data_IF_325697329926
#
_entry.id   IF_325697329926
#
_cell.length_a   1.000
_cell.length_b   1.000
_cell.length_c   1.000
_cell.angle_alpha   90.00
_cell.angle_beta   90.00
_cell.angle_gamma   90.00
#
_symmetry.space_group_name_H-M   'P 1'
#
loop_
_entity.id
_entity.type
_entity.pdbx_description
1 polymer ?
#
# COMPACT_ATOMS: atom_id res chain seq x y z
N UNK A 1 -18.62 -7.37 -9.14
CA UNK A 1 -17.42 -7.35 -9.47
C UNK A 1 -17.68 -7.21 -10.80
N UNK A 2 -16.54 -6.80 -11.78
CA UNK A 2 -17.35 -6.39 -13.03
C UNK A 2 -17.43 -7.74 -13.90
N UNK A 3 -18.14 -7.76 -15.03
CA UNK A 3 -18.20 -9.03 -15.97
C UNK A 3 -16.95 -8.88 -17.15
N UNK A 4 -17.08 -8.12 -17.56
CA UNK A 4 -16.35 -7.29 -18.30
C UNK A 4 -15.08 -7.15 -18.44
N UNK A 5 -14.06 -6.72 -19.63
CA UNK A 5 -13.02 -6.18 -19.30
C UNK A 5 -12.54 -4.97 -18.72
N UNK A 6 -11.90 -4.64 -18.09
CA UNK A 6 -11.27 -3.42 -17.57
C UNK A 6 -10.33 -3.07 -17.58
N UNK A 7 -9.81 -1.59 -17.93
CA UNK A 7 -8.77 -1.01 -18.54
C UNK A 7 -7.48 -1.24 -17.61
N UNK A 8 -6.38 -1.03 -18.26
CA UNK A 8 -5.20 -1.12 -17.08
C UNK A 8 -4.85 0.36 -16.38
N UNK A 9 -4.70 -0.29 -15.27
CA UNK A 9 -4.48 0.47 -13.82
C UNK A 9 -5.89 1.35 -13.23
N UNK A 10 -6.89 0.30 -13.39
CA UNK A 10 -7.92 0.71 -12.60
C UNK A 10 -8.17 -0.05 -11.50
N UNK A 11 -8.65 0.25 -10.53
CA UNK A 11 -9.09 -0.42 -9.01
C UNK A 11 -8.20 -0.35 -8.39
N UNK A 12 -6.60 0.44 -8.53
CA UNK A 12 -5.89 0.96 -8.03
C UNK A 12 -4.45 -0.09 -7.73
N UNK A 13 -4.41 -0.96 -8.52
CA UNK A 13 -3.96 -2.31 -9.00
C UNK A 13 -3.00 -2.25 -10.07
N UNK A 14 -2.03 -3.11 -10.05
CA UNK A 14 -1.42 -3.42 -11.40
C UNK A 14 -2.13 -4.42 -12.47
N UNK A 15 -2.46 -5.81 -11.54
CA UNK A 15 -3.40 -6.68 -12.01
C UNK A 15 -4.97 -6.40 -11.53
N UNK A 16 -5.64 -5.97 -12.34
CA UNK A 16 -7.10 -5.91 -12.43
C UNK A 16 -7.77 -7.20 -12.37
N UNK A 17 -8.46 -7.48 -11.38
CA UNK A 17 -9.33 -9.18 -11.75
C UNK A 17 -10.90 -8.76 -11.26
N UNK A 18 -11.56 -9.22 -12.62
CA UNK A 18 -12.60 -9.45 -12.91
C UNK A 18 -13.19 -10.82 -12.82
N UNK A 19 -14.52 -11.10 -13.37
CA UNK A 19 -15.35 -12.40 -13.72
C UNK A 19 -15.22 -12.42 -15.23
N UNK A 20 -14.81 -13.85 -14.91
CA UNK A 20 -14.81 -14.29 -16.61
C UNK A 20 -16.09 -14.98 -16.80
N UNK A 21 -17.24 -13.95 -17.54
CA UNK A 21 -18.56 -14.35 -17.37
C UNK A 21 -19.45 -13.73 -16.71
N UNK A 22 -21.13 -14.10 -16.72
CA UNK A 22 -22.22 -13.85 -16.38
C UNK A 22 -21.97 -13.68 -14.41
N UNK A 23 -22.39 -13.07 -13.85
CA UNK A 23 -23.02 -13.06 -12.51
C UNK A 23 -24.17 -14.35 -12.18
N UNK A 24 -24.24 -15.44 -11.21
CA UNK A 24 -24.84 -16.43 -11.81
C UNK A 24 -26.80 -15.65 -11.38
N UNK A 25 -27.59 -16.52 -11.00
CA UNK A 25 -28.84 -16.13 -10.83
C UNK A 25 -29.55 -16.72 -9.28
N UNK A 26 -30.30 -16.64 -8.95
CA UNK A 26 -30.74 -17.21 -7.32
C UNK A 26 -30.70 -18.79 -7.67
N UNK A 27 -31.11 -19.24 -8.43
CA UNK A 27 -31.74 -20.55 -9.02
C UNK A 27 -30.36 -21.15 -8.56
N UNK A 28 -29.26 -20.77 -9.49
CA UNK A 28 -27.93 -21.20 -9.61
C UNK A 28 -27.35 -21.62 -8.23
N UNK A 29 -27.76 -20.80 -7.29
CA UNK A 29 -27.10 -21.04 -5.73
C UNK A 29 -25.69 -20.58 -5.61
N UNK A 30 -24.47 -21.65 -5.17
CA UNK A 30 -23.66 -21.16 -5.53
C UNK A 30 -22.36 -21.87 -6.25
N UNK A 31 -22.26 -20.83 -7.43
CA UNK A 31 -21.26 -21.18 -8.60
C UNK A 31 -20.15 -20.98 -8.03
N UNK A 32 -19.03 -21.75 -8.94
CA UNK A 32 -17.68 -21.52 -9.22
C UNK A 32 -17.21 -21.08 -10.24
N UNK A 33 -16.61 -19.55 -10.36
CA UNK A 33 -16.43 -18.58 -11.32
C UNK A 33 -14.53 -18.93 -11.52
N UNK A 34 -14.51 -18.86 -12.89
CA UNK A 34 -13.09 -18.13 -13.16
C UNK A 34 -12.98 -16.79 -13.17
N UNK A 35 -11.75 -16.46 -13.05
CA UNK A 35 -11.15 -14.70 -12.53
C UNK A 35 -10.88 -14.93 -13.74
N UNK A 36 -10.74 -13.24 -14.67
CA UNK A 36 -9.46 -13.09 -15.69
C UNK A 36 -8.62 -12.39 -15.43
N UNK A 37 -7.48 -11.80 -15.41
CA UNK A 37 -6.56 -10.74 -14.84
C UNK A 37 -6.04 -10.42 -16.52
N UNK A 38 -6.29 -8.65 -16.11
CA UNK A 38 -5.31 -8.00 -16.93
C UNK A 38 -4.14 -7.23 -16.47
N UNK A 39 -3.43 -6.69 -17.32
CA UNK A 39 -2.78 -6.10 -17.23
C UNK A 39 -2.16 -5.13 -18.01
N UNK A 40 -0.91 -4.07 -17.94
CA UNK A 40 -1.12 -3.19 -18.70
C UNK A 40 -0.60 -3.45 -20.56
N UNK A 41 0.29 -4.65 -20.44
CA UNK A 41 0.58 -5.36 -21.53
C UNK A 41 0.30 -6.62 -22.35
N UNK A 42 -1.11 -6.70 -21.71
CA UNK A 42 -1.82 -7.75 -22.08
C UNK A 42 -3.17 -7.48 -22.76
N UNK A 43 -3.66 -8.50 -23.32
CA UNK A 43 -5.07 -8.49 -24.08
C UNK A 43 -5.78 -8.99 -23.14
N UNK A 44 -7.36 -8.44 -23.19
CA UNK A 44 -8.59 -9.01 -22.26
C UNK A 44 -8.17 -10.39 -22.06
N UNK A 45 -8.30 -10.56 -20.39
CA UNK A 45 -8.31 -11.69 -19.76
C UNK A 45 -7.04 -13.07 -20.46
N UNK A 46 -5.87 -11.97 -20.61
CA UNK A 46 -4.89 -12.86 -21.21
C UNK A 46 -4.29 -14.09 -19.78
N UNK A 47 -4.19 -13.54 -18.58
CA UNK A 47 -3.91 -14.06 -17.76
C UNK A 47 -5.15 -14.90 -17.06
N UNK A 48 -5.20 -15.84 -15.83
CA UNK A 48 -6.46 -16.76 -15.58
C UNK A 48 -6.04 -16.09 -13.46
N UNK A 49 -6.51 -15.88 -12.95
CA UNK A 49 -6.35 -16.34 -11.32
C UNK A 49 -7.11 -17.48 -10.87
N UNK A 50 -6.84 -18.09 -9.51
CA UNK A 50 -7.77 -18.71 -9.14
C UNK A 50 -9.30 -18.25 -9.37
N UNK A 51 -9.84 -19.63 -9.15
CA UNK A 51 -11.35 -19.40 -9.30
C UNK A 51 -11.69 -18.79 -7.92
N UNK A 52 -13.41 -18.09 -7.76
CA UNK A 52 -14.11 -17.51 -6.66
C UNK A 52 -15.06 -18.62 -6.73
N UNK A 53 -15.58 -18.65 -5.41
CA UNK A 53 -17.05 -18.85 -5.29
C UNK A 53 -18.11 -17.95 -5.29
N UNK A 54 -19.21 -17.98 -6.22
CA UNK A 54 -20.15 -16.24 -6.35
C UNK A 54 -21.34 -17.00 -5.77
N UNK A 55 -22.38 -16.23 -5.07
CA UNK A 55 -23.65 -16.75 -5.24
C UNK A 55 -24.67 -15.40 -5.45
N UNK A 56 -26.20 -15.29 -5.98
CA UNK A 56 -27.00 -14.33 -6.30
C UNK A 56 -27.64 -14.36 -5.14
N UNK A 57 -28.21 -13.34 -4.28
CA UNK A 57 -29.13 -13.20 -2.99
C UNK A 57 -29.99 -12.45 -3.57
N UNK A 58 -31.24 -12.65 -2.62
CA UNK A 58 -32.39 -11.84 -2.70
C UNK A 58 -32.04 -10.45 -2.83
N UNK A 59 -32.87 -9.72 -3.24
CA UNK A 59 -32.59 -7.74 -3.22
C UNK A 59 -31.39 -7.76 -4.10
N UNK A 60 -30.82 -8.04 -5.12
CA UNK A 60 -30.17 -7.94 -6.25
C UNK A 60 -29.11 -7.06 -5.95
N UNK A 61 -28.57 -8.54 -5.03
CA UNK A 61 -26.98 -8.39 -4.54
C UNK A 61 -26.16 -9.39 -4.80
N UNK A 62 -24.87 -9.89 -4.79
CA UNK A 62 -24.20 -10.98 -4.83
C UNK A 62 -23.06 -10.53 -3.89
N UNK A 63 -22.90 -12.25 -3.20
CA UNK A 63 -21.80 -12.61 -2.03
C UNK A 63 -20.73 -13.38 -2.73
N UNK A 64 -19.33 -13.12 -2.87
CA UNK A 64 -18.42 -13.42 -3.12
C UNK A 64 -17.33 -14.05 -1.96
N UNK A 65 -16.75 -15.35 -1.62
CA UNK A 65 -15.72 -16.15 -1.67
C UNK A 65 -14.83 -15.68 -2.10
N UNK A 66 -13.80 -14.79 -2.00
CA UNK A 66 -12.51 -14.44 -2.70
C UNK A 66 -11.71 -15.05 -2.27
N UNK A 67 -10.82 -15.32 -2.77
CA UNK A 67 -9.03 -15.70 -2.93
C UNK A 67 -7.85 -14.95 -2.51
N UNK A 68 -7.32 -15.31 -1.63
CA UNK A 68 -5.93 -14.66 -2.32
C UNK A 68 -5.37 -14.73 -3.35
N UNK A 69 -5.14 -13.62 -4.56
CA UNK A 69 -4.69 -14.10 -6.16
C UNK A 69 -3.97 -14.17 -5.88
N UNK A 70 -3.17 -14.60 -7.06
CA UNK A 70 -1.64 -15.08 -7.36
C UNK A 70 -0.94 -14.11 -7.82
N UNK A 71 -1.51 -13.63 -8.21
CA UNK A 71 -0.46 -12.10 -9.02
C UNK A 71 -0.24 -11.04 -7.91
N UNK A 72 0.84 -10.68 -8.19
CA UNK A 72 1.69 -9.48 -7.34
C UNK A 72 0.89 -7.79 -7.65
N UNK A 73 0.42 -7.70 -6.59
CA UNK A 73 -0.27 -6.27 -6.82
C UNK A 73 -1.44 -6.55 -8.20
N UNK A 74 -2.25 -7.33 -6.91
CA UNK A 74 -3.62 -7.40 -7.56
C UNK A 74 -5.12 -6.93 -6.87
N UNK A 75 -6.06 -6.66 -7.69
CA UNK A 75 -7.12 -6.50 -7.11
C UNK A 75 -8.41 -6.72 -7.68
N UNK A 76 -9.26 -7.49 -6.80
CA UNK A 76 -10.57 -7.41 -7.36
C UNK A 76 -11.39 -6.49 -7.89
N UNK A 77 -11.99 -5.84 -8.81
CA UNK A 77 -11.83 -4.63 -9.31
C UNK A 77 -13.83 -5.04 -9.16
N UNK A 78 -14.59 -3.88 -8.38
CA UNK A 78 -15.89 -4.11 -8.36
C UNK A 78 -16.50 -2.63 -9.18
N UNK A 79 -17.72 -3.16 -9.55
CA UNK A 79 -18.35 -2.39 -10.52
C UNK A 79 -19.12 -0.66 -9.86
N UNK A 80 -18.65 0.20 -10.67
CA UNK A 80 -19.22 1.24 -9.48
C UNK A 80 -20.76 1.53 -10.13
N UNK A 81 -21.32 0.71 -11.34
CA UNK A 81 -22.64 1.29 -11.55
C UNK A 81 -23.67 0.36 -10.69
N UNK A 82 -23.63 0.30 -9.62
CA UNK A 82 -24.72 -0.54 -9.05
C UNK A 82 -24.30 -0.24 -7.42
N UNK A 83 -23.92 0.78 -7.18
CA UNK A 83 -23.82 1.21 -5.82
C UNK A 83 -25.33 1.90 -5.42
N UNK A 84 -26.02 0.83 -4.33
CA UNK A 84 -26.54 1.20 -3.43
C UNK A 84 -26.06 2.12 -2.13
N UNK A 85 -26.20 3.13 -2.28
CA UNK A 85 -25.41 3.88 -0.89
C UNK A 85 -26.39 3.22 0.23
N UNK A 86 -25.51 2.17 0.94
CA UNK A 86 -25.54 2.13 2.68
C UNK A 86 -24.67 2.70 3.19
N UNK A 87 -25.81 3.70 3.81
CA UNK A 87 -25.07 4.99 4.69
C UNK A 87 -25.12 4.56 5.99
N UNK A 88 -23.85 3.79 6.42
CA UNK A 88 -23.39 2.92 7.52
C UNK A 88 -22.77 4.47 8.35
N UNK A 89 -24.09 5.04 8.89
CA UNK A 89 -23.32 6.45 10.14
C UNK A 89 -22.93 5.43 11.37
N UNK A 90 -21.47 5.71 11.36
CA UNK A 90 -20.61 4.87 12.64
C UNK A 90 -20.61 6.60 13.16
N UNK A 91 -21.08 6.73 14.39
CA UNK A 91 -20.80 7.99 15.45
C UNK A 91 -19.65 7.67 16.12
N UNK A 92 -18.53 8.41 15.98
CA UNK A 92 -17.07 8.27 16.73
C UNK A 92 -17.45 9.03 17.87
N UNK A 93 -17.76 8.17 19.18
CA UNK A 93 -17.49 8.56 20.74
C UNK A 93 -15.95 8.99 20.57
N UNK A 94 -15.91 9.98 21.46
CA UNK A 94 -14.50 10.81 21.79
C UNK A 94 -14.10 10.41 23.46
N UNK A 95 -13.07 9.83 23.08
CA UNK A 95 -12.63 9.41 24.73
C UNK A 95 -11.52 10.54 24.48
N UNK A 96 -11.93 11.15 25.77
CA UNK A 96 -11.08 12.45 26.60
C UNK A 96 -9.99 11.81 27.58
N UNK A 97 -8.88 11.34 26.70
CA UNK A 97 -7.53 10.57 27.12
C UNK A 97 -7.12 11.93 27.83
N UNK A 98 -6.81 11.63 29.42
CA UNK A 98 -5.12 12.72 29.89
C UNK A 98 -4.44 12.80 29.97
N UNK A 99 -3.41 14.19 29.17
CA UNK A 99 -2.15 14.31 29.59
C UNK A 99 -1.28 13.82 30.45
N UNK A 100 -0.92 12.72 30.53
CA UNK A 100 0.64 12.25 31.31
C UNK A 100 1.51 12.62 30.01
N UNK A 101 2.24 13.48 30.22
CA UNK A 101 3.36 14.19 29.41
C UNK A 101 4.82 12.97 30.36
N UNK A 102 4.63 11.57 29.75
CA UNK A 102 5.68 10.98 29.89
C UNK A 102 6.87 11.75 28.74
N UNK A 103 7.83 12.40 29.29
CA UNK A 103 8.76 12.94 28.68
C UNK A 103 9.71 11.93 26.87
N UNK A 104 8.88 11.37 26.26
CA UNK A 104 9.13 10.36 25.22
C UNK A 104 9.57 10.78 24.44
N UNK A 105 11.33 10.80 25.23
CA UNK A 105 11.97 11.08 23.80
C UNK A 105 12.05 10.34 23.10
N UNK A 106 12.18 10.79 21.33
CA UNK A 106 12.37 9.62 20.36
C UNK A 106 13.48 8.81 19.71
N UNK A 107 14.72 9.33 20.36
CA UNK A 107 15.76 9.01 20.10
C UNK A 107 16.21 8.19 20.87
N UNK A 108 15.80 7.74 22.34
CA UNK A 108 15.75 6.67 23.32
C UNK A 108 14.86 6.06 23.15
N UNK A 109 13.57 5.86 22.70
CA UNK A 109 12.70 5.29 22.52
C UNK A 109 12.04 5.27 21.11
N UNK A 110 12.72 4.00 20.18
CA UNK A 110 11.98 3.83 19.05
C UNK A 110 11.93 2.34 18.79
N UNK A 111 11.59 2.07 17.59
CA UNK A 111 10.96 0.64 17.21
C UNK A 111 12.32 0.49 15.71
N UNK A 112 12.71 -0.72 16.01
CA UNK A 112 13.60 -0.73 14.98
C UNK A 112 13.27 -1.69 13.60
N UNK A 113 13.28 -0.98 12.19
CA UNK A 113 13.22 -1.36 11.21
C UNK A 113 14.70 -1.83 10.43
N UNK A 114 14.63 -2.97 10.54
CA UNK A 114 16.00 -3.65 9.93
C UNK A 114 15.16 -4.88 8.15
N UNK A 115 15.26 -4.21 7.52
CA UNK A 115 14.04 -5.03 6.63
C UNK A 115 15.32 -4.78 4.86
N UNK A 116 16.42 -5.57 4.94
CA UNK A 116 17.29 -5.75 3.54
C UNK A 116 16.15 -5.09 2.37
N UNK A 117 15.59 -5.47 2.31
CA UNK A 117 14.00 -4.98 0.78
C UNK A 117 13.84 -3.64 0.71
N UNK A 118 14.13 -2.77 1.78
CA UNK A 118 13.62 -1.47 1.77
C UNK A 118 14.96 -0.59 1.44
N UNK A 119 16.24 -1.32 0.91
CA UNK A 119 16.92 -0.92 0.39
C UNK A 119 16.92 -0.03 -1.30
N UNK A 120 17.38 1.21 -1.32
CA UNK A 120 17.16 1.70 -2.73
C UNK A 120 17.73 0.87 -3.95
N UNK A 121 18.33 -0.18 -3.30
CA UNK A 121 19.11 -1.33 -4.25
C UNK A 121 18.51 -2.75 -4.67
N UNK A 122 17.19 -2.41 -3.81
CA UNK A 122 16.28 -3.35 -4.51
C UNK A 122 15.24 -3.01 -5.07
N UNK A 123 15.49 -3.42 -6.05
CA UNK A 123 14.99 -3.21 -8.02
C UNK A 123 14.46 -5.00 -8.13
N UNK A 124 13.12 -4.63 -8.51
CA UNK A 124 12.19 -5.83 -8.65
C UNK A 124 13.13 -6.71 -10.23
N UNK A 125 13.94 -6.21 -10.90
CA UNK A 125 14.31 -6.91 -12.12
C UNK A 125 15.79 -7.68 -11.56
N UNK A 126 16.19 -7.07 -10.32
CA UNK A 126 17.32 -8.34 -9.93
C UNK A 126 16.65 -9.58 -9.37
N UNK A 127 16.03 -9.71 -8.59
CA UNK A 127 15.25 -10.39 -7.85
C UNK A 127 14.00 -11.02 -8.41
N UNK A 128 13.53 -10.74 -9.70
CA UNK A 128 12.82 -11.49 -10.38
C UNK A 128 11.32 -11.81 -9.87
N UNK A 129 10.97 -10.57 -8.95
CA UNK A 129 9.35 -10.61 -8.52
C UNK A 129 9.93 -9.92 -7.42
N UNK A 130 8.51 -8.97 -7.19
CA UNK A 130 8.01 -8.13 -6.05
C UNK A 130 7.64 -8.41 -5.45
N UNK A 131 8.04 -8.24 -3.96
CA UNK A 131 7.54 -9.43 -2.99
C UNK A 131 6.21 -8.65 -1.97
N UNK A 132 5.70 -8.08 -3.34
CA UNK A 132 3.76 -7.73 -2.44
C UNK A 132 3.68 -6.88 -1.55
N UNK A 133 5.15 -6.58 -1.12
CA UNK A 133 5.14 -5.45 0.38
C UNK A 133 4.76 -4.09 0.03
N UNK A 134 4.11 -3.65 1.39
CA UNK A 134 3.04 -2.78 1.30
C UNK A 134 2.84 -1.85 2.73
N UNK A 135 2.94 -1.01 2.59
CA UNK A 135 3.59 0.11 4.18
C UNK A 135 2.03 0.13 4.44
N UNK A 136 0.82 -0.25 3.62
CA UNK A 136 -0.58 0.50 3.83
C UNK A 136 -0.87 -1.33 5.43
N UNK A 137 -0.50 -2.50 5.13
CA UNK A 137 -0.65 -3.06 6.11
C UNK A 137 0.25 -3.00 7.15
N UNK A 138 1.11 -2.49 7.42
CA UNK A 138 2.10 -2.26 8.41
C UNK A 138 0.95 -1.34 9.77
N UNK A 139 1.15 -1.71 10.73
CA UNK A 139 0.64 -0.88 11.99
C UNK A 139 1.63 -0.54 12.67
N UNK A 140 2.07 1.31 12.08
CA UNK A 140 2.67 2.17 12.59
C UNK A 140 2.32 2.95 13.82
N UNK A 141 2.98 2.38 14.73
CA UNK A 141 2.95 3.07 16.22
C UNK A 141 4.16 3.51 16.70
N UNK A 142 4.22 4.73 17.44
CA UNK A 142 5.80 5.06 17.56
C UNK A 142 6.52 5.56 16.84
N UNK A 143 7.60 6.03 17.25
CA UNK A 143 9.35 6.31 16.49
C UNK A 143 9.86 5.04 15.66
N UNK A 144 10.44 4.91 14.51
CA UNK A 144 11.27 3.99 13.74
C UNK A 144 12.63 4.51 13.60
N UNK A 145 13.74 3.59 13.88
CA UNK A 145 14.94 3.57 13.24
C UNK A 145 14.80 3.03 12.22
N UNK A 146 15.85 3.14 11.09
CA UNK A 146 15.73 2.28 9.71
C UNK A 146 17.45 1.63 9.99
N UNK A 147 17.30 0.50 9.36
CA UNK A 147 18.60 -0.23 9.13
C UNK A 147 18.74 -1.44 7.97
N UNK A 148 19.55 -1.42 7.17
CA UNK A 148 19.47 -2.45 6.18
C UNK A 148 20.96 -3.44 6.84
N UNK A 149 20.61 -4.77 6.80
CA UNK A 149 21.38 -5.78 7.24
C UNK A 149 21.97 -5.20 8.42
N UNK A 150 21.64 -4.82 9.50
CA UNK A 150 22.15 -4.46 10.78
C UNK A 150 23.21 -3.16 10.94
N UNK A 151 23.04 -2.46 9.43
CA UNK A 151 23.50 -1.41 9.16
C UNK A 151 22.90 0.03 9.38
N UNK A 152 23.25 1.10 10.02
CA UNK A 152 22.32 2.20 10.68
C UNK A 152 21.85 2.77 8.92
N UNK A 153 20.49 2.92 8.47
CA UNK A 153 20.00 3.66 7.30
C UNK A 153 19.06 4.91 7.62
N UNK A 154 18.86 5.20 6.49
CA UNK A 154 17.89 6.55 6.57
C UNK A 154 17.36 6.88 5.44
N UNK A 155 16.37 7.03 5.22
CA UNK A 155 14.92 7.36 3.85
C UNK A 155 15.88 7.82 3.39
N UNK A 156 15.44 8.17 1.44
CA UNK A 156 16.64 8.99 0.31
C UNK A 156 16.00 10.50 0.44
N UNK A 157 16.73 10.90 -0.05
CA UNK A 157 16.34 12.58 0.11
C UNK A 157 15.86 12.94 -1.66
N UNK A 158 16.29 11.76 -2.55
CA UNK A 158 16.16 12.05 -3.64
C UNK A 158 15.17 10.88 -4.47
N UNK A 159 14.65 11.17 -5.53
CA UNK A 159 14.01 10.85 -6.26
C UNK A 159 14.33 8.96 -6.32
N UNK A 160 13.55 8.13 -6.06
CA UNK A 160 13.82 6.72 -6.23
C UNK A 160 12.89 6.09 -7.19
N UNK A 161 13.61 5.37 -8.25
CA UNK A 161 12.48 4.69 -9.39
C UNK A 161 11.18 4.25 -8.84
N UNK A 162 10.21 3.87 -9.12
CA UNK A 162 9.30 2.96 -9.21
C UNK A 162 9.81 1.58 -8.80
N UNK A 163 9.02 0.81 -8.16
CA UNK A 163 10.03 -0.82 -8.17
C UNK A 163 10.81 -0.89 -7.56
N UNK A 164 11.18 0.38 -6.61
CA UNK A 164 12.63 -0.05 -5.77
C UNK A 164 12.22 -0.35 -4.05
N UNK A 165 12.97 -0.43 -3.43
CA UNK A 165 12.48 -0.83 -2.06
C UNK A 165 11.35 -1.74 -1.20
N UNK A 166 11.73 -3.06 -2.59
CA UNK A 166 10.61 -4.07 -2.74
C UNK A 166 9.24 -3.90 -2.43
N UNK A 167 8.57 -2.80 -2.66
CA UNK A 167 7.44 -2.01 -3.10
C UNK A 167 7.34 -1.96 -4.38
N UNK A 168 5.72 -1.12 -5.21
CA UNK A 168 5.84 -0.81 -6.11
C UNK A 168 5.86 0.58 -6.63
N UNK A 169 5.51 1.38 -5.58
CA UNK A 169 5.96 3.04 -5.16
C UNK A 169 6.63 3.03 -4.38
N UNK A 170 8.10 3.40 -5.02
CA UNK A 170 9.44 3.77 -3.29
C UNK A 170 8.78 5.23 -3.21
N UNK A 171 8.91 5.43 -1.31
CA UNK A 171 8.37 6.74 -0.87
C UNK A 171 9.99 7.07 -0.77
N UNK A 172 9.84 8.14 -0.48
CA UNK A 172 11.52 8.81 -0.04
C UNK A 172 11.03 10.58 0.66
N UNK A 173 11.73 11.24 1.23
CA UNK A 173 11.95 12.38 1.81
C UNK A 173 11.51 13.63 0.63
N UNK A 174 10.69 14.42 1.23
CA UNK A 174 10.59 15.58 0.42
C UNK A 174 11.09 16.79 1.26
N UNK A 175 12.87 16.44 0.90
CA UNK A 175 13.57 17.80 1.80
C UNK A 175 15.21 17.44 2.50
N UNK A 176 15.47 17.66 2.84
CA UNK A 176 16.99 17.72 3.61
C UNK A 176 16.75 17.37 4.58
N UNK A 177 17.24 15.99 5.81
CA UNK A 177 16.73 15.28 7.25
C UNK A 177 17.36 16.78 8.14
N UNK A 178 16.80 16.76 9.35
CA UNK A 178 16.79 18.14 9.73
C UNK A 178 18.44 17.43 10.81
N UNK A 179 18.35 19.19 11.23
CA UNK A 179 19.88 18.67 12.34
C UNK A 179 19.16 18.35 13.43
N UNK A 180 20.37 18.47 14.50
CA UNK A 180 20.01 18.22 16.23
C UNK A 180 18.89 19.53 16.48
N UNK A 181 19.39 20.42 16.27
CA UNK A 181 18.84 22.24 16.34
C UNK A 181 17.05 22.05 16.06
N UNK A 182 17.19 21.64 14.55
CA UNK A 182 15.80 22.02 14.14
C UNK A 182 14.65 20.82 14.92
N UNK A 183 15.30 19.74 16.03
CA UNK A 183 14.29 19.30 17.16
C UNK A 183 13.72 18.06 15.82
N UNK A 184 11.98 18.34 16.00
CA UNK A 184 11.17 17.41 15.30
C UNK A 184 11.02 18.02 14.45
N UNK A 185 11.14 17.92 13.49
CA UNK A 185 10.32 18.19 11.82
C UNK A 185 9.30 17.86 11.42
N UNK A 186 8.41 18.16 10.46
CA UNK A 186 7.05 17.65 9.72
C UNK A 186 8.09 17.66 8.02
N UNK A 187 7.87 16.37 7.12
CA UNK A 187 8.71 16.26 6.13
C UNK A 187 7.90 16.06 5.14
N UNK A 188 7.10 16.47 3.69
CA UNK A 188 6.85 15.86 2.73
C UNK A 188 6.59 14.40 2.42
N UNK A 189 6.33 13.46 2.01
CA UNK A 189 6.47 12.07 1.24
C UNK A 189 6.18 12.15 -0.29
N UNK A 190 7.17 11.77 -0.79
CA UNK A 190 6.74 11.41 -1.88
C UNK A 190 6.98 10.37 -2.56
N UNK A 191 6.46 9.74 -3.66
CA UNK A 191 6.38 8.32 -4.67
C UNK A 191 6.80 8.52 -6.33
N UNK A 192 7.16 7.19 -6.90
CA UNK A 192 7.40 7.50 -8.13
C UNK A 192 6.19 6.55 -8.63
N UNK A 193 5.71 7.06 -9.96
CA UNK A 193 5.45 6.19 -11.03
C UNK A 193 5.95 6.29 -12.23
N UNK A 194 6.51 4.98 -13.18
CA UNK A 194 7.59 4.88 -14.01
C UNK A 194 8.56 6.04 -13.80
N UNK A 195 8.87 6.40 -14.34
CA UNK A 195 10.02 7.80 -14.89
C UNK A 195 9.75 9.00 -14.40
N UNK A 196 8.41 9.27 -13.64
CA UNK A 196 7.87 10.19 -13.11
C UNK A 196 8.24 10.67 -11.40
N UNK A 197 8.73 11.40 -10.84
CA UNK A 197 9.29 11.39 -9.83
C UNK A 197 8.24 11.97 -8.85
N UNK A 198 7.70 12.32 -8.09
CA UNK A 198 7.03 12.64 -7.46
C UNK A 198 5.53 12.61 -7.72
N UNK A 199 5.18 11.79 -8.44
CA UNK A 199 3.79 11.53 -8.87
C UNK A 199 2.99 11.25 -7.97
N UNK A 200 2.83 10.68 -7.00
CA UNK A 200 2.47 10.11 -5.31
C UNK A 200 2.83 11.38 -4.41
N UNK A 201 1.66 11.88 -3.64
CA UNK A 201 2.31 12.78 -2.44
C UNK A 201 1.31 11.87 -1.52
N UNK A 202 2.30 11.38 -0.26
CA UNK A 202 1.63 10.61 0.74
C UNK A 202 1.44 11.93 1.89
N UNK A 203 1.10 11.56 2.90
CA UNK A 203 0.56 12.05 4.28
C UNK A 203 2.32 12.53 4.66
N UNK A 204 2.39 13.57 5.16
CA UNK A 204 4.04 13.69 5.46
C UNK A 204 3.98 12.83 6.99
N UNK A 205 5.58 12.95 7.20
CA UNK A 205 5.67 12.20 8.51
C UNK A 205 6.62 13.05 9.18
N UNK A 206 6.51 12.74 10.51
CA UNK A 206 7.44 13.71 11.46
C UNK A 206 8.69 12.74 11.72
N UNK A 207 9.96 13.65 11.64
CA UNK A 207 11.52 13.63 12.10
C UNK A 207 12.61 14.05 12.66
N UNK A 208 13.04 13.24 13.24
CA UNK A 208 13.97 13.89 14.29
C UNK A 208 15.66 13.58 13.98
N UNK A 209 16.48 14.69 14.31
CA UNK A 209 18.04 14.62 14.28
C UNK A 209 18.09 13.94 15.54
N UNK A 210 19.10 12.49 15.43
CA UNK A 210 19.90 12.01 17.20
C UNK A 210 20.89 11.89 17.24
N UNK A 211 21.36 12.08 18.42
CA UNK A 211 22.71 12.37 18.95
C UNK A 211 23.73 10.63 18.33
N UNK A 212 24.26 11.00 17.87
CA UNK A 212 25.03 9.86 16.96
C UNK A 212 24.77 9.59 15.60
N UNK A 213 24.37 10.34 15.15
CA UNK A 213 24.12 10.60 13.26
C UNK A 213 23.16 9.41 12.67
N UNK A 214 21.97 9.47 13.51
CA UNK A 214 21.23 8.40 12.48
C UNK A 214 19.33 9.81 13.27
N UNK A 215 18.47 8.85 12.09
CA UNK A 215 16.88 9.55 12.28
C UNK A 215 16.27 8.85 12.50
N UNK A 216 15.37 9.32 13.55
CA UNK A 216 14.22 8.51 13.71
C UNK A 216 12.79 8.77 12.96
N UNK A 217 11.94 8.36 13.03
CA UNK A 217 11.30 8.47 11.99
C UNK A 217 9.57 8.23 12.59
N UNK A 218 8.58 9.05 12.65
CA UNK A 218 7.06 8.50 13.07
C UNK A 218 6.44 8.10 11.94
N UNK A 219 6.43 6.98 11.12
CA UNK A 219 5.60 6.98 9.89
C UNK A 219 4.41 6.61 10.52
N UNK A 220 3.22 7.44 9.51
CA UNK A 220 2.17 6.88 9.28
C UNK A 220 1.46 5.37 8.33
N UNK A 221 0.26 5.18 8.51
CA UNK A 221 -0.23 4.28 7.08
C UNK A 221 -0.12 5.16 5.47
N UNK A 222 0.59 4.51 4.88
CA UNK A 222 0.45 5.83 3.51
C UNK A 222 -0.78 5.31 2.86
N UNK A 223 -1.04 6.78 2.14
CA UNK A 223 -2.25 7.06 1.42
C UNK A 223 -2.85 5.71 0.39
N UNK A 224 -3.93 4.99 0.51
CA UNK A 224 -4.22 3.81 0.38
C UNK A 224 -4.38 3.31 -1.72
N UNK A 225 -4.62 5.29 -1.93
CA UNK A 225 -4.55 5.37 -3.59
C UNK A 225 -3.11 4.81 -4.08
N UNK A 226 -2.14 5.04 -3.13
CA UNK A 226 -0.65 4.49 -4.13
C UNK A 226 -0.53 3.41 -4.22
N UNK A 227 0.38 2.55 -4.71
CA UNK A 227 -0.31 0.97 -5.43
C UNK A 227 1.07 0.52 -4.17
N UNK A 228 0.92 -0.53 -3.23
CA UNK A 228 2.09 -0.91 -2.63
C UNK A 228 3.10 0.05 -2.33
N UNK A 229 2.82 0.69 -1.56
CA UNK A 229 3.84 1.86 -1.01
C UNK A 229 4.82 1.49 0.06
N UNK A 230 6.01 1.99 -0.09
CA UNK A 230 6.94 1.75 0.62
C UNK A 230 7.79 3.03 1.14
N UNK A 231 8.00 2.83 2.58
CA UNK A 231 9.34 3.73 2.95
C UNK A 231 10.69 3.34 2.79
N UNK A 232 11.31 3.58 1.53
CA UNK A 232 12.94 3.45 1.82
C UNK A 232 13.58 3.45 2.55
N UNK A 233 14.64 3.00 2.35
CA UNK A 233 15.79 2.97 3.62
C UNK A 233 17.22 3.08 2.63
#
# INVERSE_FOLDING_TARGET
>A
MSETCISSFSCNTYYNLWLNGPHPQIEDGVVTREVCAGSYWSSCCYYKSKPIRVKACPNNYYVYELVNPQFWCSGYCTDVNNISQVVSYVSSDNITGSNITLNYEPCNNYNTLDNHWRSTFSYWYLYGYINGLDDTRVEWDGWYRLFINGSSAQMPEWCISYMSCGGFSSLWLGGSHPRIEDGVVTREIYGSRYDQCSYYRSEPIQVKACPGDYYVYKFTRPTVSIPAPVYCA
#
